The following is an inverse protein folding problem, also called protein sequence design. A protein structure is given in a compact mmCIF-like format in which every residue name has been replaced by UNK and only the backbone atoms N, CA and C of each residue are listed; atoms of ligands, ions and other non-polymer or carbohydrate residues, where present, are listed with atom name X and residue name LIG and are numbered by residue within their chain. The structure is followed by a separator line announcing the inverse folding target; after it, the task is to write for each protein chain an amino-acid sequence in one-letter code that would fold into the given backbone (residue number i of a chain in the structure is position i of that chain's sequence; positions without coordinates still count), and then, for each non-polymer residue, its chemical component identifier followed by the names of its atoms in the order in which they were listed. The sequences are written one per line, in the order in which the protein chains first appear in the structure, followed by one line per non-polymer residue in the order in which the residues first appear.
data_IF_363102319032
#
_entry.id   IF_363102319032
#
_cell.length_a   1.000
_cell.length_b   1.000
_cell.length_c   1.000
_cell.angle_alpha   90.00
_cell.angle_beta   90.00
_cell.angle_gamma   90.00
#
_symmetry.space_group_name_H-M   'P 1'
#
loop_
_entity.id
_entity.type
_entity.pdbx_description
1 polymer ?
#
# COMPACT_ATOMS: atom_id res chain seq x y z
N UNK A 1 -23.89 -3.34 -18.26
CA UNK A 1 -23.16 -1.95 -18.05
C UNK A 1 -24.24 -1.42 -16.35
N UNK A 2 -23.06 -0.89 -15.42
CA UNK A 2 -23.89 -0.76 -14.34
C UNK A 2 -23.90 0.44 -14.21
N UNK A 3 -24.75 1.44 -14.54
CA UNK A 3 -24.93 3.02 -13.92
C UNK A 3 -25.06 3.03 -12.56
N UNK A 4 -24.08 3.99 -11.92
CA UNK A 4 -23.63 4.08 -10.76
C UNK A 4 -22.83 3.61 -9.68
N UNK A 5 -22.59 2.19 -10.26
CA UNK A 5 -21.06 1.81 -9.66
C UNK A 5 -20.33 2.44 -9.44
N UNK A 6 -19.29 3.04 -8.15
CA UNK A 6 -18.56 3.15 -8.19
C UNK A 6 -17.75 2.14 -7.69
N UNK A 7 -16.09 2.35 -8.26
CA UNK A 7 -15.09 1.21 -7.45
C UNK A 7 -14.19 1.97 -6.53
N UNK A 8 -13.48 1.14 -5.58
CA UNK A 8 -12.85 1.38 -4.49
C UNK A 8 -11.24 1.61 -5.22
N UNK A 9 -11.39 2.45 -6.29
CA UNK A 9 -9.82 2.17 -7.37
C UNK A 9 -8.70 2.42 -6.50
N UNK A 10 -8.61 3.41 -5.89
CA UNK A 10 -7.65 4.05 -4.86
C UNK A 10 -6.93 3.19 -3.64
N UNK A 11 -7.86 2.02 -3.33
CA UNK A 11 -7.90 1.52 -2.26
C UNK A 11 -7.05 0.24 -3.09
N UNK A 12 -7.72 -0.16 -3.92
CA UNK A 12 -7.16 -1.22 -4.73
C UNK A 12 -5.87 -1.24 -5.28
N UNK A 13 -4.98 0.04 -6.04
CA UNK A 13 -3.91 0.33 -5.88
C UNK A 13 -3.19 0.65 -4.85
N UNK A 14 -3.32 0.91 -3.66
CA UNK A 14 -2.74 1.13 -2.64
C UNK A 14 -2.53 -0.60 -2.15
N UNK A 15 -3.30 -1.29 -2.37
CA UNK A 15 -3.10 -2.52 -1.86
C UNK A 15 -2.42 -3.45 -2.57
N UNK A 16 -2.18 -3.08 -3.97
CA UNK A 16 -1.24 -3.99 -4.79
C UNK A 16 -0.01 -3.14 -4.49
N UNK A 17 0.25 -1.75 -4.28
CA UNK A 17 1.80 -1.71 -3.63
C UNK A 17 2.05 -2.16 -2.53
N UNK A 18 1.28 -2.34 -1.66
CA UNK A 18 1.89 -3.26 -0.35
C UNK A 18 1.94 -4.25 -0.29
N UNK A 19 1.17 -5.36 -1.53
CA UNK A 19 1.79 -6.57 -2.26
C UNK A 19 2.88 -6.35 -2.41
N UNK A 20 3.46 -5.84 -3.63
CA UNK A 20 5.24 -5.64 -3.98
C UNK A 20 5.73 -5.35 -3.44
N UNK A 21 5.68 -4.16 -2.01
CA UNK A 21 6.55 -3.65 -1.10
C UNK A 21 7.19 -4.97 -0.16
N UNK A 22 5.92 -5.85 0.27
CA UNK A 22 6.50 -6.91 1.25
C UNK A 22 6.99 -8.03 0.22
N UNK A 23 6.74 -8.18 -1.09
CA UNK A 23 7.89 -8.92 -2.24
C UNK A 23 8.94 -8.58 -2.21
N UNK A 24 9.26 -7.19 -2.11
CA UNK A 24 10.69 -6.16 -1.76
C UNK A 24 11.36 -6.64 -0.73
N UNK A 25 10.65 -6.60 0.47
CA UNK A 25 11.08 -6.81 1.47
C UNK A 25 11.86 -8.15 1.39
N UNK A 26 11.38 -9.31 0.78
CA UNK A 26 11.65 -11.20 0.51
C UNK A 26 12.95 -10.54 0.17
N UNK A 27 13.06 -9.90 -0.97
CA UNK A 27 14.43 -9.73 -1.86
C UNK A 27 15.53 -9.36 -1.04
N UNK A 28 15.22 -7.83 -0.04
CA UNK A 28 16.27 -7.45 0.75
C UNK A 28 16.71 -7.90 1.86
N UNK A 29 15.14 -9.00 2.45
CA UNK A 29 16.26 -10.02 3.27
C UNK A 29 17.09 -11.38 2.69
N UNK A 30 16.74 -11.37 1.64
CA UNK A 30 17.33 -12.97 0.77
C UNK A 30 18.60 -12.55 0.38
N UNK A 31 19.14 -10.73 0.08
CA UNK A 31 20.46 -10.31 -0.08
C UNK A 31 20.90 -9.87 1.39
N UNK A 32 20.32 -9.87 2.22
CA UNK A 32 20.98 -9.65 3.27
C UNK A 32 21.53 -10.74 3.71
N UNK A 33 21.10 -11.22 3.90
CA UNK A 33 21.63 -13.26 4.46
C UNK A 33 22.77 -13.37 3.86
N UNK A 34 22.97 -13.04 2.34
CA UNK A 34 24.23 -13.54 1.47
C UNK A 34 25.51 -12.85 1.36
N UNK A 35 25.63 -12.20 3.04
CA UNK A 35 27.23 -11.89 3.26
C UNK A 35 28.13 -13.23 3.08
N UNK A 36 29.01 -12.55 2.75
CA UNK A 36 30.62 -13.71 2.65
C UNK A 36 31.93 -12.88 3.28
N UNK A 37 32.29 -13.15 4.35
CA UNK A 37 33.44 -12.58 5.45
C UNK A 37 33.32 -11.61 5.44
N UNK A 38 34.53 -10.31 4.64
CA UNK A 38 34.69 -9.20 5.04
C UNK A 38 33.43 -7.93 3.82
N UNK A 39 32.45 -8.55 3.48
CA UNK A 39 31.64 -7.61 2.66
C UNK A 39 30.30 -8.52 1.93
N UNK A 40 29.43 -7.98 1.82
CA UNK A 40 27.96 -8.21 1.30
C UNK A 40 28.54 -7.61 -0.13
N UNK A 41 28.34 -8.57 -0.88
CA UNK A 41 28.20 -7.91 -2.26
C UNK A 41 26.87 -8.24 -3.38
N UNK A 42 25.62 -8.21 -2.24
CA UNK A 42 24.14 -7.96 -3.13
C UNK A 42 23.46 -6.72 -2.77
N UNK A 43 24.57 -5.96 -2.26
CA UNK A 43 24.40 -4.02 -1.79
C UNK A 43 23.39 -3.73 -3.25
N UNK A 44 23.46 -3.64 -4.52
CA UNK A 44 22.77 -3.23 -5.23
C UNK A 44 21.28 -3.77 -5.34
N UNK A 45 21.23 -4.97 -5.61
CA UNK A 45 19.77 -5.72 -5.18
C UNK A 45 19.08 -4.95 -3.76
N UNK A 46 19.66 -4.81 -2.84
CA UNK A 46 19.02 -4.37 -1.71
C UNK A 46 18.57 -2.97 -1.80
N UNK A 47 19.69 -2.29 -2.84
CA UNK A 47 19.46 -0.91 -2.50
C UNK A 47 18.22 -0.63 -4.01
N UNK A 48 18.34 -1.53 -4.66
CA UNK A 48 17.07 -1.41 -5.78
C UNK A 48 15.77 -1.23 -5.11
N UNK A 49 15.49 -2.50 -4.38
CA UNK A 49 14.47 -3.16 -3.66
C UNK A 49 13.32 -2.12 -2.41
N UNK A 50 14.98 -1.62 -2.32
CA UNK A 50 14.36 -0.38 -0.87
C UNK A 50 13.93 1.14 -1.53
N UNK A 51 14.50 1.59 -2.47
CA UNK A 51 14.47 2.57 -3.07
C UNK A 51 13.17 2.21 -3.75
N UNK A 52 12.58 1.36 -4.73
CA UNK A 52 11.24 0.89 -5.58
C UNK A 52 10.57 1.41 -4.70
N UNK A 53 10.51 0.34 -3.58
CA UNK A 53 9.41 0.76 -2.21
C UNK A 53 8.84 1.51 -2.05
N UNK A 54 10.03 2.56 -1.36
CA UNK A 54 10.17 4.12 -0.98
C UNK A 54 9.47 4.88 -2.16
N UNK A 55 9.41 4.94 -3.00
CA UNK A 55 9.21 5.57 -4.24
C UNK A 55 7.58 5.26 -4.22
N UNK A 56 7.20 3.48 -4.41
CA UNK A 56 5.99 3.09 -5.12
C UNK A 56 4.70 3.77 -3.59
N UNK A 57 5.29 3.38 -2.44
CA UNK A 57 4.37 4.04 -1.02
C UNK A 57 4.65 5.43 -1.29
N UNK A 58 5.70 6.32 -1.48
CA UNK A 58 5.48 7.64 -1.19
C UNK A 58 4.71 7.92 -2.47
N UNK A 59 4.69 8.03 -3.88
CA UNK A 59 3.23 7.95 -4.98
C UNK A 59 2.25 7.44 -4.59
N UNK A 60 1.88 6.45 -3.71
CA UNK A 60 0.43 5.91 -3.87
C UNK A 60 0.28 6.26 -2.49
N UNK A 61 0.71 6.95 -1.65
CA UNK A 61 -0.14 7.53 -0.55
C UNK A 61 0.23 9.02 -0.77
N UNK A 62 0.73 10.22 -1.40
CA UNK A 62 0.38 11.12 -2.17
C UNK A 62 -0.93 11.33 -3.00
N UNK A 63 -1.32 10.02 -4.29
CA UNK A 63 -2.67 9.47 -4.49
C UNK A 63 -3.33 8.78 -4.12
N UNK A 64 -3.34 8.23 -3.12
CA UNK A 64 -4.58 7.74 -2.14
C UNK A 64 -5.63 8.71 -1.33
N UNK A 65 -4.17 9.74 -0.72
CA UNK A 65 -4.63 10.97 0.09
C UNK A 65 -5.99 11.71 -0.67
N UNK A 66 -4.63 12.25 -2.44
CA UNK A 66 -5.89 13.29 -2.61
C UNK A 66 -6.79 12.74 -3.53
N UNK A 67 -7.22 11.64 -3.97
CA UNK A 67 -8.25 11.10 -4.52
C UNK A 67 -8.86 10.14 -3.68
N UNK A 68 -9.35 9.96 -2.82
CA UNK A 68 -9.66 9.24 -1.44
C UNK A 68 -9.89 9.51 -0.29
N UNK A 69 -8.61 9.58 0.55
CA UNK A 69 -8.73 10.09 1.94
C UNK A 69 -9.69 11.26 2.30
N UNK A 70 -8.96 12.41 1.32
CA UNK A 70 -9.86 14.12 2.10
C UNK A 70 -10.96 13.85 1.65
N UNK A 71 -11.55 13.37 0.87
CA UNK A 71 -12.94 13.44 0.16
C UNK A 71 -13.68 12.14 1.05
N UNK A 72 -13.19 11.93 2.08
CA UNK A 72 -14.04 10.67 2.75
C UNK A 72 -15.30 11.57 3.55
N UNK A 73 -16.58 10.70 3.06
CA UNK A 73 -17.63 11.70 4.23
C UNK A 73 -18.54 10.45 4.96
N UNK A 74 -18.67 10.48 5.89
CA UNK A 74 -19.12 9.29 6.35
C UNK A 74 -21.41 9.67 6.58
N UNK A 75 -21.52 8.59 6.18
CA UNK A 75 -23.27 8.54 5.97
C UNK A 75 -23.51 8.61 6.75
N UNK A 76 -23.79 9.62 7.84
CA UNK A 76 -24.99 9.65 9.01
C UNK A 76 -26.07 8.94 8.89
N UNK A 77 -26.90 8.66 8.14
CA UNK A 77 -28.01 8.10 8.01
C UNK A 77 -27.62 6.38 8.64
N UNK A 78 -26.80 6.16 7.61
CA UNK A 78 -26.77 4.45 8.16
C UNK A 78 -26.11 4.54 9.18
N UNK A 79 -25.15 5.33 9.63
CA UNK A 79 -24.60 5.56 10.82
C UNK A 79 -25.60 5.33 12.06
N UNK A 80 -26.61 6.39 12.24
CA UNK A 80 -27.58 6.30 13.00
C UNK A 80 -28.77 5.20 13.01
N UNK A 81 -28.71 5.07 11.86
CA UNK A 81 -29.19 3.59 11.84
C UNK A 81 -29.02 2.45 12.22
N UNK A 82 -27.31 1.97 12.19
CA UNK A 82 -26.87 0.96 12.69
C UNK A 82 -26.44 1.04 14.31
N UNK A 83 -26.77 2.03 14.49
CA UNK A 83 -26.50 2.54 15.83
C UNK A 83 -27.60 2.24 17.10
N UNK A 84 -28.97 2.62 16.23
CA UNK A 84 -30.10 2.02 17.09
C UNK A 84 -31.08 1.04 16.71
N UNK A 85 -29.99 -0.05 15.64
CA UNK A 85 -30.17 -1.09 15.72
C UNK A 85 -29.05 -1.83 16.54
N UNK A 86 -28.33 -1.52 16.87
CA UNK A 86 -27.19 -2.30 17.77
C UNK A 86 -28.41 -2.39 19.25
N UNK A 87 -28.26 -3.89 19.55
CA UNK A 87 -28.61 -4.70 20.82
C UNK A 87 -27.69 -4.00 22.21
#
# INVERSE_FOLDING_TARGET
IMPGKVNPTQCEALTMVCAQVVGNDVAISVGGMQGHYELNVFKPVIAANFLQSARLLGDACVSFDQNCASGIEPHHHNLKKNLENSL
#
